data_IF_891911037156
#
_entry.id   IF_891911037156
#
_cell.length_a   1.000
_cell.length_b   1.000
_cell.length_c   1.000
_cell.angle_alpha   90.00
_cell.angle_beta   90.00
_cell.angle_gamma   90.00
#
_symmetry.space_group_name_H-M   'P 1'
#
loop_
_entity.id
_entity.type
_entity.pdbx_description
1 polymer ?
#
# COMPACT_ATOMS: atom_id res chain seq x y z
N UNK A 1 3.13 -12.30 -9.77
CA UNK A 1 2.15 -12.02 -9.28
C UNK A 1 1.48 -10.90 -9.87
N UNK A 2 0.40 -10.34 -10.19
CA UNK A 2 -0.59 -9.25 -10.91
C UNK A 2 -0.47 -8.51 -10.22
N UNK A 3 -0.31 -7.46 -10.86
CA UNK A 3 0.09 -5.60 -9.69
C UNK A 3 -2.39 -5.33 -9.45
N UNK A 4 -2.28 -4.79 -8.39
CA UNK A 4 -3.92 -4.68 -7.78
C UNK A 4 -3.70 -2.85 -7.78
N UNK A 5 -4.69 -2.14 -8.02
CA UNK A 5 -4.68 -1.07 -7.86
C UNK A 5 -5.48 -0.54 -6.62
N UNK A 6 -5.12 0.45 -5.79
CA UNK A 6 -5.55 0.99 -4.38
C UNK A 6 -7.21 0.79 -4.54
N UNK A 7 -7.65 1.16 -5.52
CA UNK A 7 -9.21 1.18 -5.23
C UNK A 7 -9.77 -0.14 -5.30
N UNK A 8 -8.88 -0.91 -5.68
CA UNK A 8 -9.96 -2.11 -5.83
C UNK A 8 -9.13 -3.57 -4.71
N UNK A 9 -8.52 -2.77 -3.62
CA UNK A 9 -7.75 -4.06 -2.94
C UNK A 9 -8.64 -4.30 -1.82
N UNK A 10 -10.10 -3.72 -1.62
CA UNK A 10 -11.22 -4.50 -0.51
C UNK A 10 -11.77 -6.10 -1.50
N UNK A 11 -11.65 -6.14 -2.57
CA UNK A 11 -11.98 -7.52 -3.74
C UNK A 11 -10.74 -8.31 -3.37
N UNK A 12 -9.64 -7.80 -2.67
CA UNK A 12 -8.43 -8.83 -2.63
C UNK A 12 -8.13 -8.79 -0.94
N UNK A 13 -9.14 -8.97 0.12
CA UNK A 13 -9.04 -9.33 1.21
C UNK A 13 -8.49 -10.49 1.71
N UNK A 14 -7.22 -10.35 2.67
CA UNK A 14 -6.40 -11.72 3.03
C UNK A 14 -6.15 -12.76 1.88
N UNK A 15 -5.59 -11.70 0.56
CA UNK A 15 -4.95 -12.35 -0.72
C UNK A 15 -3.48 -11.59 -1.01
N UNK A 16 -2.15 -12.06 -1.14
CA UNK A 16 -1.36 -11.63 -1.34
C UNK A 16 -1.43 -10.75 -2.72
N UNK A 17 -1.04 -9.39 -2.50
CA UNK A 17 -1.20 -8.71 -3.91
C UNK A 17 0.06 -7.99 -4.09
N UNK A 18 0.33 -7.41 -4.93
CA UNK A 18 1.67 -6.70 -5.85
C UNK A 18 0.73 -5.26 -5.99
N UNK A 19 1.28 -4.36 -5.34
CA UNK A 19 0.91 -2.64 -5.50
C UNK A 19 2.10 -2.00 -6.25
N UNK A 20 1.99 -1.13 -7.12
CA UNK A 20 2.99 -0.06 -7.79
C UNK A 20 2.58 0.94 -7.48
N UNK A 21 3.34 2.18 -7.04
CA UNK A 21 3.27 3.78 -7.21
C UNK A 21 4.67 4.05 -6.61
N UNK A 22 3.77 5.27 -6.05
CA UNK A 22 5.32 6.12 -5.28
C UNK A 22 4.91 6.07 -4.02
N UNK A 23 6.08 6.62 -3.25
CA UNK A 23 5.85 6.70 -1.10
C UNK A 23 5.56 8.38 -1.43
N UNK A 24 4.35 8.36 -0.61
CA UNK A 24 3.81 9.77 -0.31
C UNK A 24 4.00 10.13 0.87
N UNK A 25 4.40 9.53 1.86
CA UNK A 25 4.77 9.49 3.09
C UNK A 25 5.21 8.27 3.80
N UNK A 26 6.39 8.50 4.60
CA UNK A 26 7.14 7.31 5.71
C UNK A 26 6.80 8.32 6.55
N UNK A 27 6.18 7.62 7.98
CA UNK A 27 6.61 7.29 9.30
C UNK A 27 6.88 6.44 9.80
N UNK A 28 7.84 6.72 10.29
CA UNK A 28 8.85 5.91 11.26
C UNK A 28 9.04 5.94 12.56
N UNK A 29 8.45 4.80 13.52
CA UNK A 29 8.37 5.28 14.73
C UNK A 29 9.27 3.88 15.22
N UNK A 30 9.80 3.77 16.35
CA UNK A 30 10.65 3.01 16.91
C UNK A 30 10.85 1.40 16.71
N UNK A 31 9.76 0.70 16.91
CA UNK A 31 9.68 -0.55 15.97
C UNK A 31 9.11 -1.04 14.69
N UNK A 32 8.20 0.35 14.51
CA UNK A 32 7.19 -0.12 12.78
C UNK A 32 7.46 1.30 12.44
N UNK A 33 7.41 1.10 10.84
CA UNK A 33 7.27 1.71 9.95
C UNK A 33 5.92 1.55 9.02
N UNK A 34 5.08 3.31 9.04
CA UNK A 34 4.39 3.13 8.25
C UNK A 34 4.44 3.74 6.46
N UNK A 35 4.31 3.14 5.54
CA UNK A 35 4.49 3.86 4.60
C UNK A 35 3.20 3.89 3.87
N UNK A 36 3.02 4.98 3.39
CA UNK A 36 1.37 5.51 2.93
C UNK A 36 2.37 5.68 0.95
N UNK A 37 1.66 4.78 0.16
CA UNK A 37 1.66 4.46 -0.97
C UNK A 37 0.32 5.26 -2.02
N UNK A 38 1.10 5.59 -3.10
CA UNK A 38 -0.20 6.37 -3.88
C UNK A 38 0.28 5.80 -5.14
N UNK A 39 -1.15 5.54 -5.49
CA UNK A 39 -1.11 5.32 -6.82
C UNK A 39 -1.78 6.09 -7.52
N UNK A 40 -2.58 6.02 -9.16
CA UNK A 40 -3.39 7.01 -9.72
C UNK A 40 -4.82 7.04 -9.44
N UNK A 41 -5.13 6.03 -8.18
CA UNK A 41 -6.76 5.65 -7.71
C UNK A 41 -6.62 5.83 -6.40
N UNK A 42 -5.40 6.22 -5.77
CA UNK A 42 -5.81 6.57 -4.34
C UNK A 42 -4.31 6.28 -3.45
N UNK A 43 -4.59 5.97 -2.10
CA UNK A 43 -3.63 5.85 -1.03
C UNK A 43 -3.75 4.99 -0.48
N UNK A 44 -2.60 4.20 -0.16
CA UNK A 44 -2.64 2.50 0.97
C UNK A 44 -1.87 2.99 2.20
N UNK A 45 -1.94 2.57 3.01
CA UNK A 45 -1.13 2.30 4.34
C UNK A 45 -0.20 0.77 4.28
N UNK A 46 0.85 0.85 4.04
CA UNK A 46 1.85 -0.28 3.99
C UNK A 46 2.44 -0.59 5.97
N UNK A 47 2.30 -1.59 6.38
CA UNK A 47 3.15 -2.09 7.99
C UNK A 47 4.25 -2.74 7.69
N UNK A 48 5.37 -1.62 7.74
CA UNK A 48 6.94 -2.48 7.64
C UNK A 48 7.54 -2.84 9.10
#
# INVERSE_FOLDING_TARGET
MKRVLVNNLIDYMNKKVKISGWIYRIRKLKSISFIVIRDRTGLVQCVA
#
